data_IF_246167598570
#
_entry.id   IF_246167598570
#
_cell.length_a   1.000
_cell.length_b   1.000
_cell.length_c   1.000
_cell.angle_alpha   90.00
_cell.angle_beta   90.00
_cell.angle_gamma   90.00
#
_symmetry.space_group_name_H-M   'P 1'
#
loop_
_entity.id
_entity.type
_entity.pdbx_description
1 polymer ?
#
# COMPACT_ATOMS: atom_id res chain seq x y z
N UNK A 1 -8.81 -17.28 -14.62
CA UNK A 1 -8.96 -16.41 -12.84
C UNK A 1 -7.78 -15.82 -12.57
N UNK A 2 -7.57 -14.20 -12.25
CA UNK A 2 -6.39 -14.31 -12.40
C UNK A 2 -6.10 -13.89 -10.57
N UNK A 3 -5.29 -13.80 -10.31
CA UNK A 3 -5.15 -13.89 -8.77
C UNK A 3 -5.76 -12.85 -7.76
N UNK A 4 -6.52 -12.03 -8.02
CA UNK A 4 -7.15 -11.49 -7.05
C UNK A 4 -8.95 -12.13 -7.66
N UNK A 5 -9.28 -12.07 -8.54
CA UNK A 5 -10.11 -13.00 -8.84
C UNK A 5 -10.58 -14.26 -7.92
N UNK A 6 -9.36 -15.12 -7.88
CA UNK A 6 -8.73 -16.33 -7.56
C UNK A 6 -9.02 -15.86 -5.91
N UNK A 7 -8.20 -14.86 -4.99
CA UNK A 7 -8.93 -14.37 -3.68
C UNK A 7 -9.90 -14.45 -3.26
N UNK A 8 -10.80 -13.75 -4.32
CA UNK A 8 -12.06 -13.04 -4.19
C UNK A 8 -12.87 -14.22 -4.09
N UNK A 9 -12.55 -15.31 -4.71
CA UNK A 9 -13.52 -16.45 -4.88
C UNK A 9 -13.29 -17.24 -3.61
N UNK A 10 -11.94 -17.39 -2.76
CA UNK A 10 -11.47 -18.12 -1.68
C UNK A 10 -12.17 -17.59 -0.47
N UNK A 11 -12.17 -16.26 -0.50
CA UNK A 11 -12.35 -15.98 0.89
C UNK A 11 -14.40 -16.06 0.69
N UNK A 12 -14.53 -16.02 -0.42
CA UNK A 12 -16.29 -15.94 -0.30
C UNK A 12 -16.74 -17.49 -0.48
N UNK A 13 -15.74 -18.26 -0.12
CA UNK A 13 -16.22 -19.72 0.02
C UNK A 13 -15.31 -19.95 1.45
N UNK A 14 -14.61 -19.00 1.99
CA UNK A 14 -14.54 -19.41 3.21
C UNK A 14 -15.51 -18.81 4.21
N UNK A 15 -16.09 -17.62 3.68
CA UNK A 15 -16.91 -17.12 4.42
C UNK A 15 -18.91 -17.84 4.15
N UNK A 16 -19.01 -18.55 3.08
CA UNK A 16 -19.81 -19.22 3.54
C UNK A 16 -19.94 -20.78 3.65
N UNK A 17 -18.62 -21.52 4.04
CA UNK A 17 -18.40 -22.36 4.51
C UNK A 17 -18.32 -22.18 6.34
N UNK A 18 -18.43 -20.34 6.85
CA UNK A 18 -18.36 -20.16 8.16
C UNK A 18 -16.75 -19.80 8.76
N UNK A 19 -16.29 -19.97 7.87
CA UNK A 19 -14.59 -19.34 7.96
C UNK A 19 -14.63 -17.76 7.78
N UNK A 20 -15.06 -17.37 8.64
CA UNK A 20 -15.13 -15.25 8.59
C UNK A 20 -14.45 -14.78 9.66
N UNK A 21 -14.43 -13.40 9.42
CA UNK A 21 -14.09 -12.58 10.35
C UNK A 21 -15.27 -12.25 10.94
N UNK A 22 -16.06 -11.91 12.40
CA UNK A 22 -16.70 -12.08 13.02
C UNK A 22 -16.80 -10.03 13.27
N UNK A 23 -15.61 -9.51 13.06
CA UNK A 23 -15.59 -8.22 13.27
C UNK A 23 -14.45 -7.57 12.85
N UNK A 24 -14.17 -6.24 12.79
CA UNK A 24 -13.13 -5.36 11.94
C UNK A 24 -12.11 -5.47 13.57
N UNK A 25 -11.75 -5.74 14.08
CA UNK A 25 -10.98 -5.74 15.37
C UNK A 25 -10.20 -7.24 15.19
N UNK A 26 -10.55 -7.78 14.66
CA UNK A 26 -9.90 -9.53 14.10
C UNK A 26 -9.02 -8.93 13.01
N UNK A 27 -9.95 -8.87 12.12
CA UNK A 27 -9.01 -8.23 10.57
C UNK A 27 -7.96 -7.32 11.00
N UNK A 28 -8.41 -6.46 11.76
CA UNK A 28 -7.21 -5.62 11.51
C UNK A 28 -6.24 -6.10 12.69
N UNK A 29 -6.30 -6.85 13.58
CA UNK A 29 -5.49 -7.44 14.29
C UNK A 29 -4.55 -8.45 13.58
N UNK A 30 -5.24 -8.94 12.23
CA UNK A 30 -4.21 -10.04 11.42
C UNK A 30 -3.34 -9.07 10.98
N UNK A 31 -3.54 -7.98 10.19
CA UNK A 31 -3.40 -7.41 9.60
C UNK A 31 -1.97 -6.53 10.48
N UNK A 32 -1.80 -6.29 11.14
CA UNK A 32 -1.10 -5.72 12.46
C UNK A 32 0.36 -6.81 12.56
N UNK A 33 -0.39 -8.17 12.96
CA UNK A 33 0.52 -9.60 13.13
C UNK A 33 1.28 -9.53 11.60
N UNK A 34 0.82 -9.15 10.49
CA UNK A 34 1.53 -9.62 9.01
C UNK A 34 2.56 -8.76 9.30
N UNK A 35 2.07 -7.58 9.61
CA UNK A 35 3.58 -6.30 9.24
C UNK A 35 4.15 -6.27 10.58
N UNK A 36 3.69 -6.26 11.63
CA UNK A 36 4.85 -6.73 12.69
C UNK A 36 6.02 -7.59 12.07
N UNK A 37 5.46 -9.08 12.12
CA UNK A 37 6.45 -10.63 11.18
C UNK A 37 7.00 -9.45 9.80
N UNK A 38 6.79 -8.56 9.27
CA UNK A 38 7.73 -8.24 8.33
C UNK A 38 8.40 -7.61 8.85
N UNK A 39 8.59 -6.92 9.78
CA UNK A 39 9.16 -5.46 10.63
C UNK A 39 10.26 -6.18 11.21
N UNK A 40 10.24 -7.78 11.73
CA UNK A 40 11.23 -8.88 12.26
C UNK A 40 12.28 -9.15 11.32
N UNK A 41 11.39 -9.34 9.94
CA UNK A 41 12.88 -9.84 8.85
C UNK A 41 13.12 -8.71 8.14
N UNK A 42 12.72 -7.57 8.03
CA UNK A 42 13.33 -6.06 7.71
C UNK A 42 14.47 -5.88 7.96
N UNK A 43 14.54 -6.26 9.71
CA UNK A 43 15.84 -5.72 10.11
C UNK A 43 17.61 -6.96 9.76
N UNK A 44 16.70 -8.01 9.18
CA UNK A 44 18.34 -8.39 8.86
C UNK A 44 17.60 -9.31 7.80
N UNK A 45 18.20 -8.40 6.55
CA UNK A 45 17.41 -8.89 4.77
C UNK A 45 18.82 -9.84 4.63
N UNK A 46 18.98 -10.87 4.13
CA UNK A 46 19.96 -11.89 3.68
C UNK A 46 19.07 -12.74 3.14
N UNK A 47 19.86 -13.34 2.08
CA UNK A 47 19.12 -14.53 1.39
C UNK A 47 18.69 -15.61 1.76
N UNK A 48 18.96 -16.02 2.93
CA UNK A 48 17.94 -17.00 4.11
C UNK A 48 17.13 -16.88 4.18
N UNK A 49 16.50 -15.62 4.29
CA UNK A 49 15.75 -14.39 4.91
C UNK A 49 14.72 -14.29 3.85
N UNK A 50 15.54 -13.99 2.77
CA UNK A 50 14.43 -13.46 1.77
C UNK A 50 12.85 -14.53 1.35
N UNK A 51 12.89 -15.80 1.36
CA UNK A 51 11.78 -16.53 1.46
C UNK A 51 10.64 -16.09 2.25
N UNK A 52 11.37 -15.96 3.13
CA UNK A 52 10.12 -15.70 4.96
C UNK A 52 9.70 -14.23 4.30
N UNK A 53 10.52 -13.44 4.20
CA UNK A 53 9.99 -12.22 3.97
C UNK A 53 9.15 -12.00 2.99
N UNK A 54 9.36 -12.85 1.80
CA UNK A 54 8.40 -12.73 0.46
C UNK A 54 6.91 -13.63 1.03
N UNK A 55 6.90 -14.53 1.93
CA UNK A 55 5.70 -15.05 2.41
C UNK A 55 4.86 -13.78 2.93
N UNK A 56 5.64 -13.19 4.53
CA UNK A 56 5.03 -12.45 4.85
C UNK A 56 4.14 -11.61 4.71
N UNK A 57 5.22 -10.74 3.50
CA UNK A 57 4.75 -9.88 2.51
C UNK A 57 2.99 -10.41 1.72
N UNK A 58 3.37 -11.46 1.26
CA UNK A 58 2.15 -12.03 0.63
C UNK A 58 0.92 -12.09 1.52
N UNK A 59 1.28 -12.57 3.26
CA UNK A 59 0.63 -12.72 3.80
C UNK A 59 -0.13 -11.31 4.13
N UNK A 60 0.48 -10.18 4.38
CA UNK A 60 -0.15 -8.94 4.63
C UNK A 60 -0.89 -8.30 3.40
N UNK A 61 -0.61 -8.67 2.33
CA UNK A 61 -1.43 -8.20 1.41
C UNK A 61 -2.80 -9.16 1.14
N UNK A 62 -2.44 -10.29 1.24
CA UNK A 62 -3.67 -11.17 1.42
C UNK A 62 -4.49 -11.05 2.87
N UNK A 63 -4.09 -10.13 3.69
CA UNK A 63 -5.26 -9.96 4.74
C UNK A 63 -5.83 -8.70 4.96
N UNK A 64 -4.81 -7.28 3.92
CA UNK A 64 -5.54 -6.34 3.18
C UNK A 64 -6.66 -6.42 2.11
N UNK A 65 -6.32 -7.47 0.78
CA UNK A 65 -7.22 -7.94 0.15
C UNK A 65 -8.48 -8.41 1.14
N UNK A 66 -8.38 -9.43 1.83
CA UNK A 66 -9.83 -9.99 2.68
C UNK A 66 -10.52 -8.60 3.76
N UNK A 67 -9.69 -7.66 3.58
CA UNK A 67 -10.31 -6.64 4.30
C UNK A 67 -11.44 -5.63 3.46
N UNK A 68 -10.85 -5.82 2.03
CA UNK A 68 -11.42 -5.65 1.34
C UNK A 68 -13.00 -5.92 1.10
N UNK A 69 -12.74 -7.55 0.88
CA UNK A 69 -13.97 -9.10 1.11
C UNK A 69 -14.89 -8.61 2.21
N UNK A 70 -14.16 -8.13 3.34
CA UNK A 70 -15.25 -7.62 4.60
C UNK A 70 -16.13 -6.74 4.27
N UNK A 71 -15.53 -5.98 3.70
CA UNK A 71 -16.10 -4.03 3.57
C UNK A 71 -16.78 -4.64 2.37
N UNK A 72 -17.60 -5.03 1.83
CA UNK A 72 -18.02 -5.38 0.75
C UNK A 72 -17.42 -4.48 -0.44
N UNK A 73 -16.18 -4.31 -0.76
CA UNK A 73 -15.61 -4.23 -1.32
C UNK A 73 -14.87 -4.81 -2.65
N UNK A 74 -14.73 -4.35 -4.12
CA UNK A 74 -13.68 -4.99 -4.99
C UNK A 74 -12.63 -4.75 -5.08
N UNK A 75 -11.67 -5.69 -4.65
CA UNK A 75 -10.11 -5.72 -3.96
C UNK A 75 -9.66 -5.10 -5.60
N UNK A 76 -9.68 -5.32 -6.23
CA UNK A 76 -9.25 -5.07 -7.80
C UNK A 76 -9.65 -3.75 -8.36
N UNK A 77 -10.39 -2.99 -8.12
CA UNK A 77 -11.17 -1.57 -7.92
C UNK A 77 -10.27 -0.92 -7.23
N UNK A 78 -10.73 -1.21 -6.29
CA UNK A 78 -9.84 -0.51 -4.87
C UNK A 78 -8.48 -0.37 -4.88
N UNK A 79 -7.49 -1.18 -5.25
CA UNK A 79 -6.26 -0.88 -6.19
C UNK A 79 -5.88 -0.43 -7.49
N UNK A 80 -6.78 -0.46 -7.67
CA UNK A 80 -6.76 0.42 -9.33
C UNK A 80 -6.89 1.75 -8.87
N UNK A 81 -7.91 2.06 -8.06
CA UNK A 81 -8.06 3.50 -7.17
C UNK A 81 -6.97 4.43 -7.06
N UNK A 82 -5.80 3.33 -5.85
CA UNK A 82 -4.66 3.81 -5.65
C UNK A 82 -3.51 3.88 -6.88
N UNK A 83 -3.25 3.16 -7.37
CA UNK A 83 -2.59 3.34 -8.77
C UNK A 83 -2.84 4.12 -9.25
N UNK A 84 -3.94 4.34 -9.93
CA UNK A 84 -4.50 5.75 -10.61
C UNK A 84 -3.63 7.01 -10.24
N UNK A 85 -4.62 7.19 -9.01
CA UNK A 85 -3.54 8.48 -8.14
C UNK A 85 -2.21 8.31 -7.92
N UNK A 86 -1.48 7.19 -7.72
CA UNK A 86 0.26 7.49 -7.76
C UNK A 86 0.57 7.61 -9.43
N UNK A 87 -0.19 6.83 -10.38
CA UNK A 87 0.21 7.58 -11.58
C UNK A 87 0.04 9.02 -11.67
N UNK A 88 -0.85 9.87 -12.16
CA UNK A 88 -1.33 11.17 -11.93
C UNK A 88 -0.44 11.96 -11.48
N UNK A 89 -0.12 11.46 -9.70
CA UNK A 89 1.01 12.61 -8.63
C UNK A 89 2.04 12.36 -9.69
N UNK A 90 2.73 10.63 -9.63
CA UNK A 90 3.86 10.88 -10.71
C UNK A 90 4.04 11.43 -11.60
N UNK A 91 3.05 11.80 -12.68
CA UNK A 91 3.39 12.88 -13.72
C UNK A 91 3.05 13.95 -13.18
N UNK A 92 2.42 14.00 -12.22
CA UNK A 92 2.88 15.85 -11.89
C UNK A 92 4.14 16.29 -11.03
N UNK A 93 4.86 15.14 -10.65
CA UNK A 93 6.34 15.40 -9.73
C UNK A 93 7.14 15.63 -11.28
N UNK A 94 7.02 14.45 -12.28
CA UNK A 94 7.64 14.69 -13.26
C UNK A 94 7.67 16.21 -14.17
N UNK A 95 6.31 16.66 -14.01
CA UNK A 95 6.46 17.97 -14.90
C UNK A 95 7.16 19.20 -13.44
N UNK A 96 6.62 19.02 -12.21
CA UNK A 96 7.55 19.92 -11.74
C UNK A 96 8.77 19.67 -11.63
N UNK A 97 9.52 18.61 -11.27
CA UNK A 97 10.42 18.03 -11.32
C UNK A 97 11.43 19.06 -13.25
N UNK A 98 10.76 19.05 -14.50
CA UNK A 98 11.01 19.30 -15.56
C UNK A 98 10.50 21.24 -15.28
N UNK A 99 9.84 21.71 -15.19
CA UNK A 99 9.67 23.22 -14.40
C UNK A 99 10.67 23.83 -14.11
N UNK A 100 11.32 22.92 -13.00
CA UNK A 100 12.78 23.45 -11.95
C UNK A 100 14.24 23.23 -12.63
N UNK A 101 13.98 22.60 -14.04
CA UNK A 101 15.24 22.65 -15.01
C UNK A 101 15.58 21.20 -14.71
N UNK A 102 14.83 20.09 -14.02
CA UNK A 102 15.39 19.09 -13.63
C UNK A 102 15.16 17.89 -14.38
N UNK A 103 15.88 16.91 -14.57
CA UNK A 103 15.86 15.99 -15.83
C UNK A 103 15.38 14.71 -15.21
N UNK A 104 16.48 14.53 -13.89
CA UNK A 104 15.96 13.01 -12.99
C UNK A 104 16.14 13.70 -11.32
N UNK A 105 15.14 13.15 -10.54
CA UNK A 105 15.00 13.18 -8.87
C UNK A 105 16.16 12.27 -8.48
N UNK A 106 17.14 11.27 -9.27
CA UNK A 106 18.18 10.09 -8.52
C UNK A 106 18.92 10.86 -7.83
N UNK A 107 19.43 10.28 -6.56
CA UNK A 107 20.43 11.32 -5.65
C UNK A 107 19.90 12.29 -5.08
N UNK A 108 18.99 12.82 -4.91
CA UNK A 108 18.16 13.40 -4.29
C UNK A 108 17.92 13.27 -2.70
N UNK A 109 17.50 14.07 -1.39
CA UNK A 109 17.42 13.38 -0.59
C UNK A 109 15.89 12.78 -0.21
N UNK A 110 15.42 12.37 0.42
CA UNK A 110 14.17 11.90 0.67
C UNK A 110 13.55 13.18 0.96
N UNK A 111 13.50 13.90 1.75
CA UNK A 111 13.26 15.20 2.49
C UNK A 111 12.95 16.26 0.72
N UNK A 112 13.39 16.14 0.23
CA UNK A 112 13.44 17.04 -1.50
C UNK A 112 12.74 16.03 -2.08
N UNK A 113 12.32 14.88 -2.20
CA UNK A 113 11.34 13.66 -3.13
C UNK A 113 10.07 14.38 -2.40
N UNK A 114 9.73 14.01 -1.07
CA UNK A 114 9.04 14.59 -0.60
C UNK A 114 8.23 15.82 -0.75
N UNK A 115 9.00 17.01 -1.13
CA UNK A 115 8.84 18.41 -1.42
C UNK A 115 8.04 18.23 -2.78
N UNK A 116 8.48 17.35 -3.49
CA UNK A 116 8.08 17.15 -5.06
C UNK A 116 6.66 16.60 -4.81
N UNK A 117 6.60 15.23 -4.18
CA UNK A 117 5.57 15.06 -3.97
C UNK A 117 4.49 15.80 -3.47
N UNK A 118 4.38 16.50 -2.59
CA UNK A 118 4.00 17.33 -1.54
C UNK A 118 3.35 18.18 -2.56
N UNK A 119 3.92 19.01 -3.67
CA UNK A 119 3.63 19.93 -4.74
C UNK A 119 2.37 19.03 -5.58
N UNK A 120 3.25 18.10 -6.30
CA UNK A 120 1.99 17.06 -6.69
C UNK A 120 0.75 16.54 -6.60
N UNK A 121 0.60 16.59 -5.85
CA UNK A 121 -0.45 16.14 -4.42
C UNK A 121 -1.26 17.56 -4.62
N UNK A 122 -1.17 18.65 -4.22
CA UNK A 122 -1.90 20.04 -4.83
C UNK A 122 -2.85 20.14 -5.65
N UNK A 123 -1.70 19.26 -7.12
CA UNK A 123 -2.03 19.46 -8.21
C UNK A 123 -3.17 18.22 -8.70
N UNK A 124 -3.37 17.18 -7.74
CA UNK A 124 -4.44 16.09 -8.03
C UNK A 124 -5.53 17.18 -8.12
N UNK A 125 -6.41 17.12 -8.84
CA UNK A 125 -7.71 17.39 -8.42
C UNK A 125 -8.89 16.99 -7.89
N UNK A 126 -8.57 15.41 -7.32
CA UNK A 126 -9.23 14.23 -6.76
C UNK A 126 -8.83 14.18 -5.30
N UNK A 127 -8.55 15.08 -4.80
CA UNK A 127 -8.37 15.00 -2.92
C UNK A 127 -9.86 14.66 -2.29
N UNK A 128 -10.08 13.82 -2.22
CA UNK A 128 -10.24 13.90 -0.36
C UNK A 128 -8.97 13.90 0.55
N UNK A 129 -9.21 15.16 1.27
CA UNK A 129 -8.60 15.78 2.53
C UNK A 129 -7.91 14.50 3.42
N UNK A 130 -6.75 14.07 3.70
CA UNK A 130 -6.24 13.24 4.16
C UNK A 130 -5.62 13.66 5.57
N UNK A 131 -5.57 13.44 6.70
CA UNK A 131 -5.34 14.06 7.94
C UNK A 131 -3.42 14.03 8.09
N UNK A 132 -3.51 15.15 8.81
CA UNK A 132 -1.71 15.56 8.79
C UNK A 132 -1.13 14.43 9.37
N UNK A 133 -0.22 13.72 8.94
CA UNK A 133 0.88 12.97 9.53
C UNK A 133 0.74 11.79 8.65
N UNK A 134 0.29 11.26 7.59
CA UNK A 134 0.74 9.95 6.61
C UNK A 134 2.58 10.39 6.07
N UNK A 135 2.86 11.65 6.33
CA UNK A 135 3.73 12.03 5.23
C UNK A 135 5.20 11.82 6.43
N UNK A 136 4.67 12.64 7.55
CA UNK A 136 5.58 12.61 8.66
C UNK A 136 5.90 11.26 9.71
N UNK A 137 5.40 10.40 9.23
CA UNK A 137 5.98 9.04 9.69
C UNK A 137 6.98 8.60 9.43
N UNK A 138 8.30 9.09 7.77
CA UNK A 138 8.55 8.52 7.48
C UNK A 138 9.97 9.12 7.64
N UNK A 139 10.19 10.35 8.93
CA UNK A 139 11.33 10.75 8.84
C UNK A 139 11.52 10.82 10.49
N UNK A 140 11.44 9.63 11.13
CA UNK A 140 11.25 8.93 12.49
C UNK A 140 12.21 7.88 12.11
N UNK A 141 13.42 7.53 11.99
CA UNK A 141 14.22 6.59 12.28
C UNK A 141 15.88 6.51 11.62
#
# INVERSE_FOLDING_TARGET
MNILEKLTYLEKEAEKFGFKWENTHQIMAQIKSEFDEIDEHLSNINENNKPKLQEEIGDLMHAVFSLCIFCDLDAKETLTKSVDKFDRRLSSVKTIAKENGITTLNGYAFDDLMRFWDEAKKRDPGLPKLRPGATSALTAQ
#
